data_IF_081792973761
#
_entry.id   IF_081792973761
#
_cell.length_a   1.000
_cell.length_b   1.000
_cell.length_c   1.000
_cell.angle_alpha   90.00
_cell.angle_beta   90.00
_cell.angle_gamma   90.00
#
_symmetry.space_group_name_H-M   'P 1'
#
loop_
_entity.id
_entity.type
_entity.pdbx_description
1 polymer ?
#
# COMPACT_ATOMS: atom_id res chain seq x y z
N UNK A 1 -11.29 -19.06 64.03
CA UNK A 1 -11.05 -17.58 62.86
C UNK A 1 -10.33 -17.52 61.76
N UNK A 2 -11.21 -16.91 60.70
CA UNK A 2 -11.45 -17.16 59.51
C UNK A 2 -10.06 -16.47 59.16
N UNK A 3 -9.14 -17.08 58.10
CA UNK A 3 -8.03 -15.80 57.68
C UNK A 3 -8.16 -15.91 56.01
N UNK A 4 -9.19 -15.08 55.66
CA UNK A 4 -9.25 -14.82 53.92
C UNK A 4 -7.19 -14.56 53.51
N UNK A 5 -6.98 -15.44 52.65
CA UNK A 5 -6.35 -15.30 51.67
C UNK A 5 -6.89 -14.12 50.46
N UNK A 6 -6.38 -13.29 50.43
CA UNK A 6 -6.85 -12.23 49.34
C UNK A 6 -5.59 -12.52 48.28
N UNK A 7 -5.95 -13.54 47.25
CA UNK A 7 -5.35 -13.56 45.92
C UNK A 7 -5.49 -12.54 44.96
N UNK A 8 -4.23 -11.44 44.70
CA UNK A 8 -4.31 -10.26 43.96
C UNK A 8 -3.92 -11.13 42.93
N UNK A 9 -4.37 -11.53 41.42
CA UNK A 9 -4.59 -11.64 40.66
C UNK A 9 -3.57 -10.11 39.46
N UNK A 10 -2.63 -10.38 39.99
CA UNK A 10 -1.84 -9.48 39.05
C UNK A 10 -1.96 -9.44 37.49
N UNK A 11 -2.59 -9.04 36.57
CA UNK A 11 -3.00 -8.80 35.22
C UNK A 11 -1.97 -7.90 34.73
N UNK A 12 -0.85 -8.31 34.37
CA UNK A 12 0.13 -7.23 33.76
C UNK A 12 -0.65 -7.30 32.22
N UNK A 13 -0.80 -6.10 31.16
CA UNK A 13 -1.75 -5.78 30.27
C UNK A 13 0.07 -5.20 29.84
N UNK A 14 0.63 -6.33 29.09
CA UNK A 14 1.61 -6.12 28.50
C UNK A 14 1.08 -5.09 26.83
N UNK A 15 1.14 -3.63 27.14
CA UNK A 15 0.77 -3.05 26.20
C UNK A 15 2.20 -2.78 25.29
N UNK A 16 2.19 -3.91 24.13
CA UNK A 16 2.94 -3.23 22.78
C UNK A 16 2.50 -2.22 22.20
N UNK A 17 4.17 -1.04 22.29
CA UNK A 17 4.07 -0.14 21.83
C UNK A 17 3.96 -0.61 19.68
N UNK A 18 3.05 -0.47 19.64
CA UNK A 18 3.07 -0.62 18.16
C UNK A 18 4.12 0.68 17.65
N UNK A 19 5.23 0.64 17.41
CA UNK A 19 6.39 1.63 16.60
C UNK A 19 6.23 1.84 15.33
N UNK A 20 5.41 2.52 14.97
CA UNK A 20 4.80 3.07 13.71
C UNK A 20 5.91 3.91 13.17
N UNK A 21 6.14 3.82 11.81
CA UNK A 21 7.00 4.55 11.04
C UNK A 21 7.03 5.74 10.58
N UNK A 22 7.95 6.85 11.26
CA UNK A 22 7.35 7.74 10.62
C UNK A 22 8.12 8.12 9.12
N UNK A 23 7.40 8.35 7.91
CA UNK A 23 8.40 8.58 6.85
C UNK A 23 7.85 10.07 6.21
N UNK A 24 8.29 11.02 6.05
CA UNK A 24 8.19 12.46 5.43
C UNK A 24 7.06 13.39 6.07
N UNK A 25 7.04 12.74 8.09
CA UNK A 25 6.49 13.15 9.03
C UNK A 25 4.95 12.92 9.16
N UNK A 26 4.87 11.75 8.04
CA UNK A 26 3.42 11.15 8.39
C UNK A 26 3.63 9.83 8.74
N UNK A 27 2.46 9.13 9.35
CA UNK A 27 2.78 7.61 10.11
C UNK A 27 2.18 6.52 9.28
N UNK A 28 3.02 5.87 9.07
CA UNK A 28 2.23 4.13 8.23
C UNK A 28 2.07 3.52 9.72
N UNK A 29 1.06 2.43 9.59
CA UNK A 29 1.24 1.65 10.40
C UNK A 29 2.22 0.28 10.01
N UNK A 30 2.13 -0.59 11.27
CA UNK A 30 3.31 -1.71 11.25
C UNK A 30 2.75 -2.75 10.36
N UNK A 31 1.44 -3.23 10.48
CA UNK A 31 0.61 -4.58 10.39
C UNK A 31 -0.58 -3.68 9.43
N UNK A 32 -1.13 -4.25 8.55
CA UNK A 32 -2.83 -3.94 7.81
C UNK A 32 -3.40 -5.40 8.16
N UNK A 33 -4.72 -5.63 8.78
CA UNK A 33 -5.16 -6.63 9.22
C UNK A 33 -6.40 -6.49 7.79
N UNK A 34 -6.49 -7.53 7.15
CA UNK A 34 -7.25 -8.30 6.20
C UNK A 34 -8.49 -9.06 6.77
N UNK A 35 -9.12 -9.53 6.22
CA UNK A 35 -10.45 -10.47 7.00
C UNK A 35 -9.20 -11.92 7.26
N UNK A 36 -9.33 -12.38 5.91
CA UNK A 36 -8.10 -13.74 6.48
C UNK A 36 -6.56 -13.37 6.78
N UNK A 37 -6.31 -12.68 6.41
CA UNK A 37 -4.74 -12.19 6.64
C UNK A 37 -3.98 -11.00 7.58
N UNK A 38 -3.01 -11.41 8.00
CA UNK A 38 -2.18 -9.78 8.69
C UNK A 38 -0.45 -9.47 7.81
N UNK A 39 -1.15 -8.33 7.37
CA UNK A 39 0.22 -7.67 6.38
C UNK A 39 1.31 -6.96 7.29
N UNK A 40 1.88 -7.35 7.10
CA UNK A 40 3.46 -6.73 7.93
C UNK A 40 4.18 -5.79 7.09
N UNK A 41 4.34 -4.65 7.19
CA UNK A 41 5.27 -3.11 6.96
C UNK A 41 6.30 -4.35 6.30
N UNK A 42 6.57 -4.31 4.93
CA UNK A 42 7.75 -4.41 4.28
C UNK A 42 8.91 -3.43 4.33
N UNK A 43 8.33 -2.42 3.56
CA UNK A 43 9.26 -0.99 3.58
C UNK A 43 8.38 0.02 3.30
N UNK A 44 9.06 1.47 3.32
CA UNK A 44 8.12 2.35 2.93
C UNK A 44 9.00 3.36 2.89
N UNK A 45 8.93 4.31 1.72
CA UNK A 45 10.12 5.60 1.19
C UNK A 45 8.88 6.91 1.04
N UNK A 46 9.48 7.47 0.50
CA UNK A 46 8.96 9.03 -0.70
C UNK A 46 9.07 9.09 -1.89
N UNK A 47 7.60 9.22 -2.36
CA UNK A 47 7.23 9.50 -3.63
C UNK A 47 7.69 10.66 -4.04
N UNK A 48 8.53 11.38 -4.64
CA UNK A 48 9.16 12.73 -4.88
C UNK A 48 9.25 12.76 -6.47
N UNK A 49 8.87 14.15 -6.66
CA UNK A 49 8.91 14.87 -8.00
C UNK A 49 9.90 16.04 -7.71
N UNK A 50 11.06 16.07 -8.38
CA UNK A 50 12.20 16.94 -8.21
C UNK A 50 12.10 16.58 -6.60
N UNK A 51 12.25 17.81 -5.98
CA UNK A 51 12.36 18.08 -4.56
C UNK A 51 10.77 17.85 -3.85
N UNK A 52 10.15 18.31 -4.33
CA UNK A 52 8.62 18.02 -3.45
C UNK A 52 8.10 16.60 -3.36
N UNK A 53 8.13 16.17 -2.09
CA UNK A 53 7.67 15.21 -1.03
C UNK A 53 5.79 14.89 -1.77
N UNK A 54 5.42 13.88 -2.61
CA UNK A 54 3.57 13.89 -3.07
C UNK A 54 3.49 13.44 -1.87
N UNK A 55 3.80 11.74 -1.87
CA UNK A 55 3.46 11.37 -0.61
C UNK A 55 4.47 10.03 0.24
N UNK A 56 4.38 9.36 1.39
CA UNK A 56 4.85 8.49 1.73
C UNK A 56 3.95 7.48 1.50
N UNK A 57 4.62 5.83 1.29
CA UNK A 57 4.17 4.83 0.67
C UNK A 57 4.53 3.72 1.70
N UNK A 58 3.81 3.34 1.82
CA UNK A 58 4.50 1.84 2.49
C UNK A 58 4.06 0.50 1.91
N UNK A 59 4.82 -0.91 1.63
CA UNK A 59 4.22 -2.28 1.33
C UNK A 59 4.05 -3.28 2.08
N UNK A 60 2.73 -3.73 2.13
CA UNK A 60 2.66 -4.71 2.86
C UNK A 60 2.64 -5.79 2.49
N UNK A 61 3.34 -6.58 2.89
CA UNK A 61 3.13 -8.68 2.67
C UNK A 61 2.82 -9.46 4.06
N UNK A 62 2.86 -10.62 3.79
CA UNK A 62 2.69 -11.58 4.34
C UNK A 62 4.08 -11.84 5.47
N UNK A 63 4.63 -11.73 4.45
CA UNK A 63 6.33 -11.68 4.67
C UNK A 63 7.37 -11.01 4.32
N UNK A 64 7.92 -10.68 5.39
CA UNK A 64 9.00 -9.49 4.14
C UNK A 64 9.93 -9.96 3.09
N UNK A 65 10.14 -9.68 2.06
CA UNK A 65 10.57 -10.03 1.12
C UNK A 65 11.25 -8.61 0.40
N UNK A 66 12.53 -8.72 -0.21
CA UNK A 66 13.54 -7.76 -1.15
C UNK A 66 13.59 -7.86 -2.45
N UNK A 67 12.91 -9.29 -2.97
CA UNK A 67 12.82 -9.63 -4.32
C UNK A 67 11.57 -9.04 -4.99
N UNK A 68 11.63 -8.35 -5.82
CA UNK A 68 10.56 -7.40 -6.46
C UNK A 68 9.56 -8.90 -7.53
N UNK A 69 10.69 -9.52 -8.52
CA UNK A 69 10.04 -10.53 -9.06
C UNK A 69 9.54 -11.43 -7.99
N UNK A 70 10.03 -12.21 -7.26
CA UNK A 70 9.24 -12.83 -5.75
C UNK A 70 7.70 -12.00 -6.31
N UNK A 71 7.91 -10.87 -5.05
CA UNK A 71 6.74 -10.48 -4.94
C UNK A 71 5.51 -10.35 -6.23
N UNK A 72 6.15 -9.55 -7.43
CA UNK A 72 5.00 -9.67 -8.05
C UNK A 72 4.82 -10.74 -8.95
N UNK A 73 5.62 -12.39 -8.93
CA UNK A 73 4.87 -13.18 -9.09
C UNK A 73 3.97 -14.02 -8.06
N UNK A 74 3.96 -13.82 -7.15
CA UNK A 74 2.89 -14.50 -6.29
C UNK A 74 1.61 -13.79 -6.04
N UNK A 75 0.70 -15.49 -6.21
CA UNK A 75 -0.34 -15.06 -6.05
C UNK A 75 -0.58 -15.17 -4.10
N UNK A 76 -0.37 -14.04 -3.80
CA UNK A 76 -0.31 -13.84 -1.80
C UNK A 76 -0.77 -12.51 -2.26
N UNK A 77 -1.58 -12.15 -0.92
CA UNK A 77 -2.19 -10.95 -0.94
C UNK A 77 -1.03 -9.71 -0.25
N UNK A 78 -1.09 -8.60 -0.87
CA UNK A 78 -0.43 -7.34 -0.77
C UNK A 78 -1.01 -6.52 -0.96
N UNK A 79 -0.48 -5.42 0.01
CA UNK A 79 -1.12 -3.94 -0.24
C UNK A 79 -0.36 -2.85 -0.45
N UNK A 80 -0.52 -2.03 -0.33
CA UNK A 80 0.23 -0.56 -0.91
C UNK A 80 -0.68 0.26 -0.33
N UNK A 81 0.12 1.27 0.73
CA UNK A 81 -0.52 2.57 1.15
C UNK A 81 0.49 3.86 0.79
N UNK A 82 -0.42 4.69 0.49
CA UNK A 82 -0.01 5.59 0.05
C UNK A 82 -0.55 6.72 1.11
N UNK A 83 0.49 7.79 1.77
CA UNK A 83 -0.44 8.85 2.46
C UNK A 83 0.53 10.17 2.21
N UNK A 84 -0.99 10.88 1.45
CA UNK A 84 -0.73 12.19 0.72
C UNK A 84 0.02 13.42 1.82
N UNK A 85 1.28 13.85 1.52
CA UNK A 85 1.89 14.71 2.19
C UNK A 85 1.52 16.33 1.27
N UNK A 86 1.97 16.03 0.18
CA UNK A 86 1.74 17.47 -1.22
C UNK A 86 0.04 17.96 -0.60
N UNK A 87 0.23 19.18 -0.73
CA UNK A 87 -1.27 20.28 -0.43
C UNK A 87 -2.17 19.26 -1.36
N UNK A 88 -2.30 19.24 -2.58
CA UNK A 88 -3.49 18.61 -3.51
C UNK A 88 -2.63 18.24 -4.99
N UNK A 89 -2.87 17.29 -5.19
CA UNK A 89 -2.75 16.71 -6.29
C UNK A 89 -4.11 16.14 -7.37
N UNK A 90 -4.27 17.02 -8.14
CA UNK A 90 -5.50 17.01 -9.16
C UNK A 90 -5.73 15.50 -9.78
N UNK A 91 -6.82 15.24 -10.23
CA UNK A 91 -7.21 13.76 -10.39
C UNK A 91 -6.04 13.45 -11.64
N UNK A 92 -6.41 14.18 -12.68
CA UNK A 92 -5.62 14.16 -13.85
C UNK A 92 -4.12 14.36 -13.90
N UNK A 93 -3.34 14.54 -12.67
CA UNK A 93 -1.85 14.45 -12.70
C UNK A 93 -1.95 12.73 -12.20
N UNK A 94 -3.33 12.22 -11.33
CA UNK A 94 -2.83 11.18 -10.66
C UNK A 94 -3.03 9.92 -12.06
N UNK A 95 -4.08 10.47 -12.61
CA UNK A 95 -4.27 9.16 -13.67
C UNK A 95 -3.12 9.20 -14.50
N UNK A 96 -2.70 10.51 -14.92
CA UNK A 96 -1.24 10.33 -15.92
C UNK A 96 -0.22 9.62 -15.56
N UNK A 97 0.02 9.80 -13.95
CA UNK A 97 0.84 9.19 -13.78
C UNK A 97 0.63 7.66 -13.25
N UNK A 98 -0.27 7.07 -13.52
CA UNK A 98 -0.60 5.71 -13.16
C UNK A 98 -0.63 4.96 -14.82
N UNK A 99 -1.22 5.59 -15.58
CA UNK A 99 -0.71 5.32 -17.04
C UNK A 99 0.53 5.11 -17.27
N UNK A 100 1.47 6.30 -17.00
CA UNK A 100 2.89 5.69 -17.62
C UNK A 100 3.59 4.65 -16.74
N UNK A 101 2.67 4.50 -15.66
CA UNK A 101 3.81 3.31 -14.83
C UNK A 101 3.11 1.93 -15.06
N UNK A 102 1.99 2.02 -15.58
CA UNK A 102 0.75 0.75 -16.57
C UNK A 102 2.12 0.57 -18.00
N UNK A 103 2.44 1.70 -18.78
CA UNK A 103 3.35 1.76 -19.38
C UNK A 103 4.50 1.28 -19.47
N UNK A 104 5.38 1.53 -18.43
CA UNK A 104 6.67 1.11 -17.69
C UNK A 104 6.35 -0.39 -17.77
N UNK A 105 5.30 -1.17 -17.07
CA UNK A 105 5.35 -2.09 -16.69
C UNK A 105 4.94 -3.53 -17.68
N UNK A 106 5.16 -2.76 -19.10
CA UNK A 106 4.99 -4.11 -20.30
C UNK A 106 3.72 -4.28 -20.80
N UNK A 107 2.60 -4.07 -19.82
CA UNK A 107 1.08 -4.91 -19.50
C UNK A 107 0.32 -4.43 -19.62
N UNK A 108 0.29 -3.15 -20.24
CA UNK A 108 -0.88 -2.43 -20.57
C UNK A 108 -2.13 -2.66 -21.55
N UNK A 109 -1.47 -3.46 -23.05
CA UNK A 109 -2.20 -3.26 -24.12
C UNK A 109 -3.21 -4.60 -23.85
N UNK A 110 -3.01 -5.80 -22.99
CA UNK A 110 -4.23 -6.36 -22.56
C UNK A 110 -5.13 -6.46 -21.36
N UNK A 111 -4.59 -5.26 -20.77
CA UNK A 111 -5.12 -5.18 -19.59
C UNK A 111 -6.08 -3.08 -19.54
N UNK A 112 -6.14 -2.77 -20.56
CA UNK A 112 -6.74 -1.31 -20.68
C UNK A 112 -8.13 -1.17 -20.66
N UNK A 113 -8.96 -2.43 -20.39
CA UNK A 113 -10.03 -1.91 -20.16
C UNK A 113 -10.12 -2.00 -18.18
N UNK A 114 -9.28 -2.81 -17.82
CA UNK A 114 -9.15 -3.06 -16.30
C UNK A 114 -8.52 -1.87 -16.14
N UNK A 115 -7.50 -1.29 -16.51
CA UNK A 115 -6.68 0.51 -16.19
C UNK A 115 -7.41 1.44 -16.21
N UNK A 116 -8.94 1.15 -17.45
CA UNK A 116 -9.88 2.38 -17.41
C UNK A 116 -10.91 2.73 -16.10
N UNK A 117 -11.15 1.25 -15.93
CA UNK A 117 -12.14 0.95 -14.63
C UNK A 117 -11.22 1.81 -13.30
N UNK A 118 -9.51 1.11 -13.29
CA UNK A 118 -8.67 1.84 -12.15
C UNK A 118 -8.90 3.26 -11.66
N UNK A 119 -8.37 4.05 -13.79
CA UNK A 119 -8.54 5.31 -13.58
C UNK A 119 -10.10 6.41 -13.33
N UNK A 120 -10.82 5.35 -13.16
CA UNK A 120 -12.06 6.19 -13.27
C UNK A 120 -12.49 6.13 -11.45
N UNK A 121 -11.73 5.37 -10.86
CA UNK A 121 -11.88 5.71 -8.97
C UNK A 121 -11.30 6.73 -8.62
N UNK A 122 -10.23 7.54 -9.54
CA UNK A 122 -9.49 9.11 -9.21
C UNK A 122 -10.94 10.40 -9.52
N UNK A 123 -12.25 10.23 -9.04
CA UNK A 123 -12.48 11.25 -9.34
C UNK A 123 -12.29 13.27 -8.62
N UNK A 124 -11.54 12.92 -7.68
CA UNK A 124 -11.35 13.67 -6.49
C UNK A 124 -9.58 13.96 -6.72
N UNK A 125 -8.94 15.16 -6.17
CA UNK A 125 -7.86 15.32 -6.20
C UNK A 125 -7.96 14.73 -4.50
N UNK A 126 -6.46 14.43 -4.84
CA UNK A 126 -5.49 14.18 -3.23
C UNK A 126 -5.21 15.22 -2.55
N UNK A 127 -5.26 14.90 -1.78
CA UNK A 127 -5.21 16.71 -0.90
C UNK A 127 -4.32 15.86 0.59
N UNK A 128 -3.39 16.71 1.34
CA UNK A 128 -2.67 16.52 2.65
C UNK A 128 -3.32 15.40 3.19
N UNK A 129 -2.79 14.64 3.79
CA UNK A 129 -3.47 13.46 4.88
C UNK A 129 -4.88 12.57 4.46
N UNK A 130 -4.98 12.61 2.64
CA UNK A 130 -5.48 11.36 2.02
C UNK A 130 -4.93 10.26 2.04
N UNK A 131 -5.73 9.40 2.57
CA UNK A 131 -4.91 7.64 2.83
C UNK A 131 -5.83 6.91 1.26
N UNK A 132 -4.73 6.65 0.51
CA UNK A 132 -4.82 5.36 -0.48
C UNK A 132 -4.81 4.25 -0.43
N UNK A 133 -5.36 3.01 -0.60
CA UNK A 133 -4.65 1.45 -0.36
C UNK A 133 -5.31 1.17 -1.51
N UNK A 134 -4.36 0.37 -2.06
CA UNK A 134 -4.61 -0.55 -3.09
C UNK A 134 -4.11 -2.22 -2.73
N UNK A 135 -5.02 -2.92 -2.37
CA UNK A 135 -4.88 -4.06 -1.66
C UNK A 135 -5.45 -5.28 -2.66
N UNK A 136 -4.56 -6.16 -2.63
CA UNK A 136 -4.90 -7.35 -3.45
C UNK A 136 -5.19 -8.77 -2.52
N UNK A 137 -6.05 -9.42 -3.10
CA UNK A 137 -6.67 -10.42 -1.46
C UNK A 137 -6.80 -11.89 -2.80
N UNK A 138 -6.18 -12.90 -3.20
CA UNK A 138 -6.56 -14.12 -4.15
C UNK A 138 -7.93 -14.12 -3.83
N UNK A 139 -8.47 -14.49 -5.00
CA UNK A 139 -9.94 -15.30 -5.27
C UNK A 139 -10.86 -13.76 -5.02
N UNK A 140 -10.27 -12.53 -5.00
CA UNK A 140 -11.40 -11.50 -4.10
C UNK A 140 -10.84 -10.44 -5.56
N UNK A 141 -9.39 -10.54 -5.65
CA UNK A 141 -8.83 -9.68 -6.90
C UNK A 141 -8.24 -7.85 -6.14
N UNK A 142 -7.57 -6.95 -6.75
CA UNK A 142 -7.58 -5.85 -6.54
C UNK A 142 -8.41 -4.69 -5.72
N UNK A 143 -8.60 -4.85 -4.70
CA UNK A 143 -9.61 -3.63 -4.13
C UNK A 143 -9.09 -1.90 -4.45
N UNK A 144 -9.32 -1.14 -4.29
CA UNK A 144 -8.82 0.47 -3.85
C UNK A 144 -10.03 1.11 -2.96
N UNK A 145 -9.05 1.74 -2.06
CA UNK A 145 -9.86 2.33 -1.04
C UNK A 145 -9.32 3.64 -1.36
N UNK A 146 -10.23 4.95 -1.27
CA UNK A 146 -9.89 6.44 -1.40
C UNK A 146 -10.40 6.71 0.04
N UNK A 147 -9.56 7.49 1.05
CA UNK A 147 -10.22 7.98 2.31
C UNK A 147 -10.90 6.55 3.53
N UNK A 148 -10.39 5.77 3.31
CA UNK A 148 -10.95 4.50 4.04
C UNK A 148 -12.30 3.78 2.81
N UNK A 149 -13.16 4.44 1.85
CA UNK A 149 -13.92 4.21 1.46
C UNK A 149 -13.59 3.38 -0.26
N UNK A 150 -14.24 1.78 -0.25
CA UNK A 150 -13.89 1.33 -0.76
C UNK A 150 -14.88 2.08 -2.48
N UNK A 151 -13.74 1.88 -3.44
CA UNK A 151 -14.43 2.77 -5.06
C UNK A 151 -14.63 1.55 -5.90
N UNK A 152 -14.02 0.31 -5.74
CA UNK A 152 -13.96 -0.88 -6.34
C UNK A 152 -13.59 -1.95 -6.24
N UNK A 153 -13.47 -3.28 -6.82
CA UNK A 153 -12.74 -4.30 -6.81
C UNK A 153 -12.43 -4.47 -8.41
N UNK A 154 -11.21 -4.62 -8.73
CA UNK A 154 -10.58 -4.77 -10.19
C UNK A 154 -10.28 -7.10 -9.70
N UNK A 155 -10.74 -7.39 -10.72
CA UNK A 155 -10.50 -9.24 -10.66
C UNK A 155 -9.11 -9.77 -11.56
N UNK A 156 -8.10 -10.42 -11.09
CA UNK A 156 -7.30 -10.88 -11.88
C UNK A 156 -5.75 -10.84 -11.49
N UNK A 157 -5.09 -11.94 -11.17
CA UNK A 157 -3.58 -11.52 -10.77
C UNK A 157 -2.88 -11.13 -12.18
N UNK A 158 -2.82 -11.09 -13.12
CA UNK A 158 -2.55 -10.20 -14.46
C UNK A 158 -2.85 -8.49 -14.19
N UNK A 159 -3.75 -7.72 -13.70
CA UNK A 159 -4.49 -6.81 -12.82
C UNK A 159 -3.33 -6.40 -12.09
N UNK A 160 -3.75 -7.34 -10.70
CA UNK A 160 -2.53 -7.43 -9.83
C UNK A 160 -0.79 -6.77 -9.90
N UNK A 161 -0.17 -7.95 -11.16
CA UNK A 161 1.16 -7.63 -11.69
C UNK A 161 1.22 -6.67 -12.15
N UNK A 162 -0.18 -5.76 -12.99
CA UNK A 162 0.03 -4.80 -13.45
C UNK A 162 0.03 -3.41 -12.53
N UNK A 163 -0.51 -3.27 -11.92
CA UNK A 163 -0.83 -2.38 -10.64
C UNK A 163 0.45 -2.18 -10.15
N UNK A 164 0.48 -3.49 -8.90
CA UNK A 164 1.76 -3.25 -8.24
C UNK A 164 3.38 -2.66 -9.03
N UNK A 165 3.35 -3.54 -10.53
CA UNK A 165 4.54 -2.73 -11.15
C UNK A 165 4.75 -1.66 -11.42
N UNK A 166 3.63 -0.65 -11.27
CA UNK A 166 4.00 1.00 -11.19
C UNK A 166 5.05 1.50 -10.29
N UNK A 167 5.00 0.74 -8.50
CA UNK A 167 6.43 0.77 -7.94
C UNK A 167 7.00 -0.37 -7.82
N UNK A 168 7.03 -1.60 -8.25
CA UNK A 168 8.08 -2.19 -8.16
C UNK A 168 8.71 -2.97 -9.12
N UNK A 169 7.97 -2.68 -10.46
CA UNK A 169 8.53 -2.75 -11.52
C UNK A 169 10.00 -2.70 -11.66
N UNK A 170 10.91 -3.17 -12.91
CA UNK A 170 12.02 -3.15 -12.72
C UNK A 170 12.21 -1.73 -13.87
N UNK A 171 11.60 -1.57 -14.37
CA UNK A 171 11.52 -0.32 -15.57
C UNK A 171 10.60 0.73 -14.58
N UNK A 172 10.31 0.84 -13.43
CA UNK A 172 9.88 1.92 -12.91
C UNK A 172 10.41 3.33 -12.59
N UNK A 173 9.75 4.42 -13.07
CA UNK A 173 10.18 5.51 -13.16
C UNK A 173 10.60 6.03 -11.25
N UNK A 174 9.90 5.28 -10.73
CA UNK A 174 10.20 5.23 -8.93
C UNK A 174 11.29 4.83 -8.08
N UNK A 175 12.11 4.49 -9.11
CA UNK A 175 13.45 3.59 -8.66
C UNK A 175 13.70 4.12 -6.75
N UNK A 176 13.98 5.25 -6.51
CA UNK A 176 14.59 5.59 -4.84
C UNK A 176 13.44 5.16 -4.05
N UNK A 177 12.26 5.09 -4.80
CA UNK A 177 10.81 4.72 -3.66
C UNK A 177 10.66 3.28 -3.67
N UNK A 178 11.18 2.61 -4.68
CA UNK A 178 10.95 0.79 -4.97
C UNK A 178 11.73 0.17 -4.12
N UNK A 179 13.38 1.03 -3.97
CA UNK A 179 14.35 0.37 -3.29
C UNK A 179 13.82 0.38 -1.51
N UNK A 180 13.21 1.77 -1.17
CA UNK A 180 12.52 1.88 -0.47
C UNK A 180 11.25 1.00 0.27
N UNK A 181 10.79 0.82 -0.58
CA UNK A 181 9.63 -0.26 -0.22
C UNK A 181 10.03 -1.86 -0.03
N UNK A 182 11.23 -1.86 -0.78
CA UNK A 182 11.77 -3.51 -0.83
C UNK A 182 12.77 -3.96 -0.11
N UNK A 183 12.89 -2.79 1.12
CA UNK A 183 13.40 -2.79 2.54
C UNK A 183 15.04 -3.03 1.85
N UNK A 184 15.55 -2.53 0.53
CA UNK A 184 16.75 -2.63 0.50
C UNK A 184 17.81 -0.91 0.60
#
# INVERSE_FOLDING_TARGET
MKKFILFILFLTVLFSSLISLEIGKVTLPDEMILENDTLLINGAGLRKKLIIKVYAAGLYLPQKKSSATEILEADEPIALRMHFIYKNVAPEKLIEAWNEGFELSGMKEDLQPKIDIFNSYFTEAAEKEDIYDIIYEPGKGTSVYIKGELKGIIEGLDFRKAVFSIWLGENTSLQSLRDDLLGN
#
